data_IF_624966204577
#
_entry.id   IF_624966204577
#
_cell.length_a   1.000
_cell.length_b   1.000
_cell.length_c   1.000
_cell.angle_alpha   90.00
_cell.angle_beta   90.00
_cell.angle_gamma   90.00
#
_symmetry.space_group_name_H-M   'P 1'
#
loop_
_entity.id
_entity.type
_entity.pdbx_description
1 polymer ?
#
# COMPACT_ATOMS: atom_id res chain seq x y z
N UNK A 1 -93.96 13.49 -39.53
CA UNK A 1 -94.02 12.14 -39.20
C UNK A 1 -92.41 12.06 -39.49
N UNK A 2 -91.43 12.02 -38.21
CA UNK A 2 -90.85 11.09 -38.18
C UNK A 2 -89.52 11.23 -38.14
N UNK A 3 -88.54 11.64 -36.94
CA UNK A 3 -87.09 11.33 -36.39
C UNK A 3 -86.82 9.49 -37.17
N UNK A 4 -85.12 9.33 -37.50
CA UNK A 4 -84.25 9.23 -36.17
C UNK A 4 -83.24 9.78 -36.67
N UNK A 5 -82.06 10.37 -36.15
CA UNK A 5 -80.77 9.75 -34.85
C UNK A 5 -79.75 8.73 -34.89
N UNK A 6 -78.77 9.53 -34.78
CA UNK A 6 -77.61 9.43 -34.17
C UNK A 6 -77.01 8.01 -34.88
N UNK A 7 -75.11 8.81 -34.59
CA UNK A 7 -73.96 8.18 -34.70
C UNK A 7 -72.79 8.41 -34.36
N UNK A 8 -72.08 9.01 -33.19
CA UNK A 8 -70.84 8.93 -33.11
C UNK A 8 -69.56 9.05 -33.47
N UNK A 9 -68.11 9.31 -32.77
CA UNK A 9 -67.70 9.40 -32.22
C UNK A 9 -66.65 10.67 -31.31
N UNK A 10 -66.39 10.61 -30.13
CA UNK A 10 -65.05 10.96 -29.40
C UNK A 10 -64.31 12.16 -29.86
N UNK A 11 -63.66 12.83 -28.90
CA UNK A 11 -63.04 12.95 -27.71
C UNK A 11 -61.65 13.90 -27.27
N UNK A 12 -61.33 14.05 -25.92
CA UNK A 12 -60.69 15.78 -26.29
C UNK A 12 -59.68 16.38 -26.06
N UNK A 13 -59.35 17.18 -26.62
CA UNK A 13 -57.93 18.03 -26.46
C UNK A 13 -57.68 18.95 -25.11
N UNK A 14 -56.33 18.73 -24.48
CA UNK A 14 -55.33 18.73 -23.75
C UNK A 14 -55.74 19.63 -22.34
N UNK A 15 -55.74 18.44 -20.99
CA UNK A 15 -55.36 19.56 -19.95
C UNK A 15 -53.71 20.01 -20.04
N UNK A 16 -53.58 21.34 -19.63
CA UNK A 16 -52.21 21.86 -19.42
C UNK A 16 -51.24 20.97 -18.02
N UNK A 17 -50.23 21.05 -18.20
CA UNK A 17 -49.36 20.21 -17.00
C UNK A 17 -48.52 21.58 -16.89
N UNK A 18 -48.03 21.25 -15.50
CA UNK A 18 -47.54 22.89 -14.74
C UNK A 18 -46.33 22.32 -14.59
N UNK A 19 -45.74 23.08 -14.59
CA UNK A 19 -43.87 23.66 -14.34
C UNK A 19 -43.26 23.44 -13.01
N UNK A 20 -43.38 21.76 -12.78
CA UNK A 20 -42.44 21.39 -11.51
C UNK A 20 -41.72 20.42 -11.26
N UNK A 21 -41.44 19.75 -12.49
CA UNK A 21 -40.20 18.66 -12.94
C UNK A 21 -38.98 18.67 -12.93
N UNK A 22 -38.29 19.97 -13.17
CA UNK A 22 -37.14 20.08 -13.47
C UNK A 22 -36.05 20.74 -12.01
N UNK A 23 -36.64 20.86 -11.23
CA UNK A 23 -35.43 21.53 -9.69
C UNK A 23 -35.19 19.92 -9.18
N UNK A 24 -35.99 19.11 -9.31
CA UNK A 24 -35.49 17.67 -8.52
C UNK A 24 -34.76 17.12 -9.10
N UNK A 25 -33.91 17.27 -10.24
CA UNK A 25 -32.94 16.44 -11.08
C UNK A 25 -31.68 16.83 -10.75
N UNK A 26 -31.46 18.05 -10.71
CA UNK A 26 -30.00 18.91 -10.67
C UNK A 26 -29.97 18.52 -8.94
N UNK A 27 -30.38 18.21 -7.82
CA UNK A 27 -30.17 18.04 -6.76
C UNK A 27 -29.74 16.77 -6.24
N UNK A 28 -30.38 15.52 -7.29
CA UNK A 28 -29.95 13.98 -7.26
C UNK A 28 -28.38 14.38 -8.29
N UNK A 29 -28.26 15.15 -9.04
CA UNK A 29 -27.25 14.95 -9.80
C UNK A 29 -25.85 15.47 -8.80
N UNK A 30 -26.25 16.05 -8.08
CA UNK A 30 -25.31 17.05 -7.10
C UNK A 30 -25.23 15.97 -5.98
N UNK A 31 -25.79 15.16 -5.12
CA UNK A 31 -26.16 14.24 -4.23
C UNK A 31 -25.00 12.90 -5.12
N UNK A 32 -25.43 12.59 -5.94
CA UNK A 32 -24.51 11.24 -6.87
C UNK A 32 -23.34 12.01 -7.15
N UNK A 33 -22.81 12.97 -7.41
CA UNK A 33 -21.44 13.58 -7.96
C UNK A 33 -20.74 14.16 -6.59
N UNK A 34 -21.48 14.00 -5.71
CA UNK A 34 -20.87 14.35 -3.97
C UNK A 34 -21.08 12.60 -3.45
N UNK A 35 -21.68 11.75 -3.60
CA UNK A 35 -21.63 10.44 -3.71
C UNK A 35 -20.29 9.82 -4.14
N UNK A 36 -20.00 10.15 -5.31
CA UNK A 36 -19.23 10.14 -6.22
C UNK A 36 -17.51 10.34 -6.18
N UNK A 37 -17.40 11.73 -5.80
CA UNK A 37 -16.24 12.14 -5.64
C UNK A 37 -16.03 11.59 -3.75
N UNK A 38 -16.86 11.45 -3.26
CA UNK A 38 -16.31 11.08 -1.61
C UNK A 38 -16.08 9.10 -1.58
N UNK A 39 -16.37 8.89 -2.57
CA UNK A 39 -15.73 7.29 -2.74
C UNK A 39 -14.53 7.42 -3.65
N UNK A 40 -13.77 8.92 -4.19
CA UNK A 40 -12.46 8.49 -4.83
C UNK A 40 -11.50 9.38 -3.76
N UNK A 41 -12.19 9.56 -2.45
CA UNK A 41 -11.05 10.44 -1.23
C UNK A 41 -11.04 9.72 -0.44
N UNK A 42 -11.26 8.43 -0.15
CA UNK A 42 -10.47 6.91 0.74
C UNK A 42 -9.83 7.00 0.08
N UNK A 43 -8.65 7.76 0.60
CA UNK A 43 -7.21 7.61 0.41
C UNK A 43 -7.38 6.88 1.36
N UNK A 44 -7.14 5.31 1.47
CA UNK A 44 -6.43 4.89 3.02
C UNK A 44 -5.39 5.41 3.24
N UNK A 45 -5.27 6.00 4.47
CA UNK A 45 -4.41 6.75 5.11
C UNK A 45 -2.61 5.76 4.89
N UNK A 46 -2.07 6.23 4.38
CA UNK A 46 -0.73 5.33 4.02
C UNK A 46 -0.30 5.24 5.78
N UNK A 47 0.19 3.62 5.34
CA UNK A 47 0.69 2.80 6.64
C UNK A 47 1.82 3.60 6.91
N UNK A 48 1.94 3.63 8.34
CA UNK A 48 2.95 4.47 9.43
C UNK A 48 3.69 4.01 9.86
N UNK A 49 5.11 3.31 10.22
CA UNK A 49 5.90 2.16 10.96
C UNK A 49 6.76 3.32 11.40
N UNK A 50 6.18 3.88 12.76
CA UNK A 50 7.46 4.23 13.68
C UNK A 50 8.51 3.32 14.14
N UNK A 51 9.59 3.52 14.46
CA UNK A 51 10.49 2.95 15.29
C UNK A 51 12.02 3.32 15.49
N UNK A 52 12.53 2.43 16.02
CA UNK A 52 14.23 2.94 16.40
C UNK A 52 15.32 2.06 16.07
N UNK A 53 15.86 2.87 15.36
CA UNK A 53 17.34 1.86 14.85
C UNK A 53 17.85 0.98 15.55
N UNK A 54 18.70 0.30 15.52
CA UNK A 54 18.95 -0.72 16.11
C UNK A 54 20.17 -1.38 15.37
N UNK A 55 21.43 -1.83 15.65
CA UNK A 55 22.52 -2.78 15.27
C UNK A 55 21.83 -4.39 15.23
N UNK A 56 21.98 -4.64 14.10
CA UNK A 56 22.09 -6.47 14.23
C UNK A 56 23.33 -7.00 14.27
N UNK A 57 23.67 -8.69 13.92
CA UNK A 57 24.80 -9.30 13.86
C UNK A 57 25.53 -8.73 12.47
N UNK A 58 25.14 -7.93 11.63
CA UNK A 58 25.88 -7.91 10.62
C UNK A 58 25.91 -9.04 9.38
N UNK A 59 25.03 -9.66 9.51
CA UNK A 59 24.62 -11.25 8.60
C UNK A 59 24.29 -10.76 7.50
N UNK A 60 23.87 -9.67 7.44
CA UNK A 60 22.90 -9.30 6.09
C UNK A 60 23.61 -9.29 4.88
N UNK A 61 24.68 -8.88 4.95
CA UNK A 61 25.93 -8.48 3.62
C UNK A 61 25.67 -9.96 3.18
N UNK A 62 26.15 -11.00 3.59
CA UNK A 62 25.96 -11.87 2.96
C UNK A 62 25.07 -12.54 2.06
N UNK A 63 23.92 -12.68 2.29
CA UNK A 63 22.70 -12.39 1.45
C UNK A 63 22.32 -11.10 0.39
N UNK A 64 22.21 -10.19 1.46
CA UNK A 64 22.19 -9.01 0.30
C UNK A 64 23.62 -8.90 -0.89
N UNK A 65 24.38 -9.47 -0.73
CA UNK A 65 25.71 -9.15 -1.50
C UNK A 65 25.32 -10.52 -2.61
N UNK A 66 24.65 -11.28 -2.75
CA UNK A 66 24.27 -12.18 -3.49
C UNK A 66 23.58 -11.64 -4.83
N UNK A 67 24.51 -11.91 -5.83
CA UNK A 67 24.04 -11.26 -7.36
C UNK A 67 22.37 -11.98 -7.99
N UNK A 68 22.16 -12.45 -7.59
CA UNK A 68 20.76 -13.52 -7.42
C UNK A 68 19.39 -12.57 -7.19
N UNK A 69 19.98 -12.04 -6.25
CA UNK A 69 19.18 -11.19 -5.02
C UNK A 69 19.13 -9.50 -5.75
N UNK A 70 20.22 -9.37 -5.92
CA UNK A 70 20.27 -7.71 -6.51
C UNK A 70 19.93 -7.54 -7.63
N UNK A 71 19.95 -8.48 -8.86
CA UNK A 71 19.00 -8.26 -10.23
C UNK A 71 17.37 -8.17 -9.66
N UNK A 72 17.47 -8.86 -8.74
CA UNK A 72 15.41 -9.08 -8.33
C UNK A 72 15.37 -7.51 -7.76
N UNK A 73 16.09 -7.38 -6.91
CA UNK A 73 16.26 -5.76 -6.08
C UNK A 73 16.23 -5.01 -7.21
N UNK A 74 16.85 -4.88 -8.05
CA UNK A 74 17.40 -3.48 -9.51
C UNK A 74 15.88 -3.73 -9.92
N UNK A 75 14.88 -4.70 -10.29
CA UNK A 75 13.89 -4.30 -10.88
C UNK A 75 13.02 -4.10 -10.24
N UNK A 76 12.77 -3.88 -8.76
CA UNK A 76 12.09 -3.69 -7.74
C UNK A 76 11.57 -2.06 -7.04
N UNK A 77 13.25 -1.92 -6.29
CA UNK A 77 13.78 -0.44 -6.33
C UNK A 77 14.87 0.33 -7.32
N UNK A 78 14.58 0.12 -8.53
CA UNK A 78 15.21 0.43 -9.74
C UNK A 78 16.90 0.46 -9.36
N UNK A 79 17.06 -0.02 -8.63
CA UNK A 79 18.64 -0.33 -8.43
C UNK A 79 18.98 -1.46 -7.68
N UNK A 80 20.39 -1.37 -7.80
CA UNK A 80 21.07 -2.47 -6.71
C UNK A 80 21.12 -1.86 -5.51
N UNK A 81 20.74 -2.51 -4.53
CA UNK A 81 20.45 -2.40 -3.19
C UNK A 81 21.86 -2.84 -2.43
N UNK A 82 22.23 -1.45 -1.65
CA UNK A 82 23.42 -1.60 -0.53
C UNK A 82 23.57 -2.84 0.20
N UNK A 83 24.39 -3.32 -0.15
CA UNK A 83 24.97 -5.13 0.81
C UNK A 83 24.34 -5.08 2.52
N UNK A 84 23.71 -4.30 2.95
CA UNK A 84 22.80 -4.78 4.31
C UNK A 84 21.92 -4.19 4.32
N UNK A 85 21.16 -4.12 5.82
CA UNK A 85 19.59 -3.40 6.05
C UNK A 85 20.14 -3.19 6.93
N UNK A 86 19.09 -1.58 7.63
CA UNK A 86 18.90 -0.76 8.68
C UNK A 86 17.44 -1.51 9.27
N UNK A 87 18.46 -1.96 10.39
CA UNK A 87 17.30 -2.43 11.19
C UNK A 87 16.62 -1.80 12.01
N UNK A 88 15.42 -1.76 12.68
CA UNK A 88 14.63 -0.88 13.04
C UNK A 88 13.55 -1.57 13.76
N UNK A 89 13.76 -1.25 15.31
CA UNK A 89 12.72 -2.04 16.39
C UNK A 89 11.60 -0.88 16.68
N UNK A 90 10.31 -2.16 16.41
CA UNK A 90 8.70 -1.44 16.26
C UNK A 90 8.01 -2.24 17.46
N UNK A 91 7.09 -1.55 18.10
CA UNK A 91 6.27 -1.86 19.09
C UNK A 91 5.14 -1.36 19.17
N UNK A 92 4.19 -1.18 19.71
CA UNK A 92 2.92 -0.95 19.95
C UNK A 92 2.15 -0.94 18.93
N UNK A 93 1.56 0.06 18.07
CA UNK A 93 0.30 0.11 17.23
C UNK A 93 1.74 -0.15 15.96
N UNK A 94 2.47 0.32 15.70
CA UNK A 94 3.35 0.13 14.74
C UNK A 94 4.08 -1.38 14.47
N UNK A 95 4.11 -2.08 15.73
CA UNK A 95 4.44 -3.75 15.20
C UNK A 95 3.02 -4.22 15.31
N UNK A 96 1.98 -3.50 14.96
CA UNK A 96 0.64 -4.27 14.94
C UNK A 96 0.44 -3.82 12.70
N UNK A 97 0.80 -2.55 12.62
CA UNK A 97 1.06 -2.46 11.20
C UNK A 97 1.85 -3.16 10.39
N UNK A 98 3.66 -3.58 11.11
CA UNK A 98 4.50 -4.45 10.77
C UNK A 98 4.39 -6.11 10.75
N UNK A 99 3.17 -6.42 11.61
CA UNK A 99 2.65 -7.82 11.57
C UNK A 99 1.57 -7.95 10.40
N UNK A 100 0.76 -7.05 10.11
CA UNK A 100 0.11 -7.05 8.67
C UNK A 100 1.14 -7.09 7.40
N UNK A 101 1.98 -6.83 7.31
CA UNK A 101 2.95 -6.59 6.36
C UNK A 101 3.40 -8.43 6.34
N UNK A 102 3.58 -8.93 7.54
CA UNK A 102 4.34 -10.45 7.84
C UNK A 102 3.04 -10.90 7.32
N UNK A 103 1.66 -10.67 7.64
CA UNK A 103 0.94 -11.97 7.02
C UNK A 103 1.02 -12.05 5.63
N UNK A 104 0.94 -10.73 4.67
CA UNK A 104 1.08 -10.40 3.56
C UNK A 104 2.25 -10.89 2.58
N UNK A 105 3.57 -11.47 3.71
CA UNK A 105 4.75 -11.65 3.41
C UNK A 105 4.28 -13.59 3.04
N UNK A 106 2.87 -13.83 4.17
CA UNK A 106 3.18 -15.32 3.88
C UNK A 106 3.86 -16.17 5.62
N UNK A 107 4.24 -14.91 6.11
CA UNK A 107 5.01 -15.38 7.39
C UNK A 107 3.80 -15.84 8.79
N UNK A 108 2.84 -14.90 8.83
CA UNK A 108 1.53 -15.17 9.84
C UNK A 108 0.75 -15.14 9.87
N UNK A 109 -0.29 -15.64 10.23
CA UNK A 109 -1.37 -15.83 10.12
C UNK A 109 -2.23 -14.16 10.47
N UNK A 110 -3.22 -13.77 10.13
CA UNK A 110 -4.60 -13.05 10.26
C UNK A 110 -5.26 -12.07 9.35
N UNK A 111 -4.86 -10.35 9.82
CA UNK A 111 -5.32 -9.50 8.52
C UNK A 111 -3.98 -9.14 7.92
N UNK A 112 -3.94 -9.54 6.48
CA UNK A 112 -2.87 -8.83 5.63
C UNK A 112 -3.14 -7.51 5.53
N UNK A 113 -2.00 -6.66 5.28
CA UNK A 113 -1.78 -5.34 4.64
C UNK A 113 -2.45 -5.16 3.36
N UNK A 114 -2.92 -3.85 3.12
CA UNK A 114 -3.10 -3.86 1.75
C UNK A 114 -2.08 -3.12 0.65
N UNK A 115 -0.63 -3.09 1.28
CA UNK A 115 0.17 -2.79 0.38
C UNK A 115 0.88 -3.75 -0.30
N UNK A 116 1.11 -3.47 -1.70
CA UNK A 116 1.84 -3.80 -2.71
C UNK A 116 2.74 -4.74 -2.46
N UNK A 117 3.08 -6.07 -2.58
CA UNK A 117 4.05 -6.62 -2.29
C UNK A 117 5.03 -7.31 -3.47
N UNK A 118 5.90 -7.31 -3.28
CA UNK A 118 7.20 -7.93 -4.39
C UNK A 118 8.04 -8.67 -4.24
N UNK A 119 7.83 -9.94 -4.64
CA UNK A 119 8.05 -11.34 -4.10
C UNK A 119 9.72 -11.60 -4.74
N UNK A 120 10.94 -11.59 -3.87
CA UNK A 120 12.17 -12.09 -4.63
C UNK A 120 12.17 -13.37 -4.14
N UNK A 121 12.41 -14.18 -5.68
CA UNK A 121 12.65 -15.75 -5.02
C UNK A 121 13.73 -16.02 -4.67
N UNK A 122 14.21 -17.03 -3.70
CA UNK A 122 15.03 -18.04 -3.27
C UNK A 122 15.95 -18.41 -4.57
N UNK A 123 16.84 -19.59 -4.12
CA UNK A 123 17.54 -20.04 -5.88
C UNK A 123 18.29 -21.11 -4.66
N UNK A 124 19.00 -21.91 -5.18
CA UNK A 124 19.54 -23.19 -4.79
C UNK A 124 21.09 -23.05 -5.94
N UNK A 125 22.44 -23.12 -4.66
CA UNK A 125 23.78 -22.87 -5.39
C UNK A 125 24.35 -24.05 -4.56
N UNK A 126 24.84 -25.15 -5.10
CA UNK A 126 26.35 -26.52 -4.36
C UNK A 126 25.57 -26.87 -3.32
N UNK A 127 24.00 -26.82 -3.52
CA UNK A 127 23.51 -27.96 -2.18
C UNK A 127 23.19 -27.04 -1.69
N UNK A 128 23.06 -25.74 -1.59
CA UNK A 128 22.43 -25.01 -0.22
C UNK A 128 21.15 -24.58 -1.03
N UNK A 129 19.93 -24.60 -0.50
CA UNK A 129 18.64 -23.76 -0.61
C UNK A 129 19.19 -22.23 0.02
N UNK A 130 18.79 -21.11 -0.86
CA UNK A 130 18.85 -20.04 -0.34
C UNK A 130 17.08 -19.15 -0.54
N UNK A 131 16.67 -19.13 0.78
CA UNK A 131 15.29 -18.94 1.06
C UNK A 131 14.48 -17.17 -0.14
N UNK A 132 13.18 -17.22 -0.32
CA UNK A 132 13.40 -16.21 -0.82
C UNK A 132 12.76 -14.90 0.23
N UNK A 133 12.05 -13.57 -0.28
CA UNK A 133 11.89 -12.54 0.09
C UNK A 133 10.92 -11.82 -0.20
N UNK A 134 9.80 -11.28 0.32
CA UNK A 134 9.26 -9.92 0.25
C UNK A 134 9.08 -8.76 0.67
N UNK A 135 9.29 -7.86 -0.42
CA UNK A 135 9.62 -6.30 -0.43
C UNK A 135 7.97 -5.68 -0.12
N UNK A 136 7.98 -4.77 0.53
CA UNK A 136 7.27 -3.45 -0.09
C UNK A 136 8.14 -2.30 -0.02
N UNK A 137 7.19 -1.35 -1.43
CA UNK A 137 8.02 0.04 -1.36
C UNK A 137 7.81 0.94 -0.60
N UNK A 138 8.54 1.77 0.39
CA UNK A 138 8.14 2.68 1.29
C UNK A 138 9.22 3.39 1.16
N UNK A 139 8.74 5.06 1.87
CA UNK A 139 9.90 5.97 1.91
C UNK A 139 10.51 6.17 3.61
N UNK A 140 11.94 6.08 3.71
CA UNK A 140 12.39 6.56 5.16
C UNK A 140 12.01 8.02 5.25
N UNK A 141 11.87 7.97 6.74
CA UNK A 141 11.91 9.57 7.34
C UNK A 141 12.39 9.86 8.34
N UNK A 142 13.46 10.39 8.01
CA UNK A 142 14.32 11.03 9.57
C UNK A 142 14.67 13.02 9.11
N UNK A 143 14.49 13.08 10.58
CA UNK A 143 15.86 14.70 10.30
C UNK A 143 14.93 15.28 9.61
N UNK A 144 13.77 15.19 9.28
CA UNK A 144 13.57 16.53 7.77
C UNK A 144 13.87 16.09 6.62
N UNK A 145 14.41 14.66 6.18
CA UNK A 145 15.24 14.18 5.14
C UNK A 145 13.74 13.09 4.70
N UNK A 146 13.73 12.76 3.56
CA UNK A 146 12.96 11.62 2.79
C UNK A 146 13.76 10.97 1.92
N UNK A 147 13.93 9.48 1.85
CA UNK A 147 14.42 8.54 0.84
C UNK A 147 14.15 7.17 0.66
N UNK A 148 13.63 7.24 -0.83
CA UNK A 148 12.96 6.00 -1.43
C UNK A 148 14.04 4.44 -0.70
N UNK A 149 12.94 3.61 0.05
CA UNK A 149 13.15 2.42 0.34
C UNK A 149 12.50 1.17 0.32
N UNK A 150 12.93 0.08 0.78
CA UNK A 150 11.99 -1.05 1.11
C UNK A 150 12.20 -1.38 2.52
N UNK A 151 11.29 -2.11 2.67
CA UNK A 151 10.87 -3.21 3.55
C UNK A 151 11.14 -4.60 3.31
N UNK A 152 12.61 -5.03 3.55
CA UNK A 152 12.52 -6.69 3.46
C UNK A 152 11.98 -7.44 4.36
N UNK A 153 10.98 -7.86 4.16
CA UNK A 153 10.94 -9.47 4.88
C UNK A 153 11.45 -10.86 4.34
N UNK A 154 12.64 -10.90 5.19
CA UNK A 154 12.99 -12.70 4.71
C UNK A 154 11.80 -13.63 5.10
N UNK A 155 11.97 -15.14 4.34
CA UNK A 155 11.17 -16.08 4.23
C UNK A 155 11.27 -17.15 5.76
N UNK A 156 12.70 -16.75 6.22
CA UNK A 156 13.60 -17.07 7.06
C UNK A 156 13.94 -16.22 8.07
N UNK A 157 13.14 -15.57 8.55
CA UNK A 157 13.61 -14.57 10.09
C UNK A 157 13.23 -15.28 11.35
N UNK A 158 13.56 -14.47 12.37
CA UNK A 158 13.01 -15.06 13.85
C UNK A 158 12.37 -14.18 14.49
N UNK A 159 13.16 -12.65 13.98
CA UNK A 159 12.66 -11.17 14.26
C UNK A 159 11.25 -11.22 13.88
N UNK A 160 10.47 -10.54 14.98
CA UNK A 160 9.22 -10.31 14.62
C UNK A 160 8.58 -9.39 14.77
N UNK A 161 10.02 -8.06 15.54
CA UNK A 161 9.57 -6.76 15.84
C UNK A 161 10.59 -5.97 15.29
N UNK A 162 11.37 -6.62 14.12
CA UNK A 162 12.82 -6.20 14.01
C UNK A 162 12.05 -5.55 12.37
N UNK A 163 12.33 -4.42 11.79
CA UNK A 163 12.14 -4.62 10.51
C UNK A 163 13.05 -4.18 9.81
N UNK A 164 13.62 -5.13 8.91
CA UNK A 164 14.61 -4.89 7.77
C UNK A 164 14.38 -3.57 6.55
N UNK A 165 15.43 -2.89 6.65
CA UNK A 165 14.78 -1.74 5.52
C UNK A 165 16.01 -1.56 4.98
N UNK A 166 16.30 -1.54 3.19
CA UNK A 166 16.58 -2.11 2.34
C UNK A 166 16.74 -0.59 1.41
N UNK A 167 17.47 -0.14 0.85
CA UNK A 167 17.68 1.38 -0.45
C UNK A 167 19.09 1.11 -0.87
N UNK A 168 19.10 1.54 -1.91
CA UNK A 168 19.99 1.56 -2.82
C UNK A 168 21.60 2.19 -2.21
N UNK A 169 21.61 2.99 -1.04
CA UNK A 169 22.55 3.53 -0.44
C UNK A 169 22.77 3.32 0.83
N UNK A 170 23.90 3.37 1.80
CA UNK A 170 23.91 2.94 3.39
C UNK A 170 22.97 4.02 4.13
N UNK A 171 22.07 3.58 4.67
CA UNK A 171 21.17 4.56 5.03
C UNK A 171 21.81 5.16 6.67
N UNK A 172 22.70 4.45 6.69
CA UNK A 172 22.87 5.39 8.52
C UNK A 172 23.73 6.34 7.81
N UNK A 173 24.55 6.51 6.84
CA UNK A 173 25.47 7.49 6.51
C UNK A 173 25.06 8.59 5.49
N UNK A 174 24.04 7.96 4.91
CA UNK A 174 23.25 8.72 3.92
C UNK A 174 22.34 9.81 4.93
N UNK A 175 21.82 9.24 6.03
CA UNK A 175 20.28 10.20 6.87
C UNK A 175 21.45 10.54 8.33
N UNK A 176 22.19 9.77 8.22
CA UNK A 176 22.95 10.60 9.59
C UNK A 176 22.39 9.72 10.71
N UNK A 177 22.28 8.42 11.11
CA UNK A 177 21.51 7.82 12.01
C UNK A 177 22.46 7.17 12.74
N UNK A 178 21.87 6.69 14.09
CA UNK A 178 22.72 5.94 14.58
C UNK A 178 22.04 4.97 15.82
N UNK A 179 22.42 4.18 16.73
CA UNK A 179 21.68 3.58 17.25
C UNK A 179 21.03 3.85 18.39
N UNK A 180 19.39 4.28 18.42
CA UNK A 180 18.44 4.57 19.83
C UNK A 180 17.90 5.69 18.61
N UNK A 181 18.17 6.20 17.10
CA UNK A 181 17.16 7.30 16.74
C UNK A 181 16.11 6.67 16.26
N UNK A 182 15.10 8.10 15.97
CA UNK A 182 13.74 7.98 15.91
C UNK A 182 13.75 7.74 14.36
N UNK A 183 12.91 6.99 13.57
CA UNK A 183 12.75 7.21 12.10
C UNK A 183 10.98 6.77 11.68
N UNK A 184 10.91 6.99 10.75
CA UNK A 184 9.25 6.70 10.01
C UNK A 184 9.54 5.97 9.17
N UNK A 185 8.71 5.28 8.84
CA UNK A 185 8.67 4.04 7.03
C UNK A 185 7.49 4.48 7.05
N UNK A 186 6.92 5.23 5.65
CA UNK A 186 5.42 5.12 5.16
C UNK A 186 5.37 4.26 3.67
N UNK A 187 4.62 3.69 3.71
CA UNK A 187 3.95 3.11 2.83
C UNK A 187 2.60 3.25 2.12
N UNK A 188 2.78 3.60 1.10
CA UNK A 188 1.70 3.49 -0.03
C UNK A 188 0.52 2.51 -0.82
#
# INVERSE_FOLDING_TARGET
MTVPRVGHIFLPSKIGLLPWQCQVVVLHVVLLVSRTVMSEMYLARPMRIDGIVSSGLGRAHIFMSQHHYQEQFKSIIGRSAWPGTLNVHVEGDSLIEYKKLRVSAGLDEGESSNVESHRIKGFDRDGVSFGGATAFLATLLSNGESLECAILIPDLTRHADVVEVIADVFLRESCSLDDGDKISIVLE
#
